data_IF_507404696988
#
_entry.id   IF_507404696988
#
_cell.length_a   1.000
_cell.length_b   1.000
_cell.length_c   1.000
_cell.angle_alpha   90.00
_cell.angle_beta   90.00
_cell.angle_gamma   90.00
#
_symmetry.space_group_name_H-M   'P 1'
#
loop_
_entity.id
_entity.type
_entity.pdbx_description
1 polymer ?
#
# COMPACT_ATOMS: atom_id res chain seq x y z
N UNK A 1 17.70 -57.07 38.63
CA UNK A 1 17.44 -55.56 38.54
C UNK A 1 18.08 -55.25 37.57
N UNK A 2 16.64 -54.55 37.03
CA UNK A 2 16.70 -54.36 35.34
C UNK A 2 16.44 -52.63 35.48
N UNK A 3 17.82 -51.97 35.29
CA UNK A 3 17.77 -50.41 34.45
C UNK A 3 16.74 -50.41 32.79
N UNK A 4 16.05 -49.66 33.55
CA UNK A 4 15.40 -48.74 32.68
C UNK A 4 16.09 -47.37 31.53
N UNK A 5 16.73 -47.62 30.96
CA UNK A 5 16.97 -46.12 30.60
C UNK A 5 15.30 -44.99 30.37
N UNK A 6 15.64 -44.27 31.31
CA UNK A 6 14.39 -43.25 30.45
C UNK A 6 15.41 -41.98 29.36
N UNK A 7 14.24 -42.49 28.16
CA UNK A 7 14.41 -41.57 27.20
C UNK A 7 13.81 -40.37 27.19
N UNK A 8 14.14 -38.90 27.39
CA UNK A 8 14.30 -37.81 27.33
C UNK A 8 14.21 -36.95 25.78
N UNK A 9 12.75 -37.08 25.61
CA UNK A 9 12.21 -36.61 24.50
C UNK A 9 13.00 -34.47 24.34
N UNK A 10 14.00 -34.59 24.15
CA UNK A 10 13.77 -33.00 24.37
C UNK A 10 12.69 -32.57 22.77
N UNK A 11 11.49 -32.16 23.31
CA UNK A 11 11.01 -31.12 22.13
C UNK A 11 11.71 -30.13 21.92
N UNK A 12 12.61 -29.72 20.80
CA UNK A 12 12.91 -28.75 20.25
C UNK A 12 11.63 -28.06 19.46
N UNK A 13 11.65 -26.74 20.46
CA UNK A 13 10.88 -25.75 19.55
C UNK A 13 11.69 -25.01 18.52
N UNK A 14 11.00 -25.52 16.95
CA UNK A 14 11.39 -24.40 15.85
C UNK A 14 11.88 -23.29 16.17
N UNK A 15 12.17 -21.95 16.30
CA UNK A 15 11.66 -20.98 16.11
C UNK A 15 11.27 -20.80 14.64
N UNK A 16 9.64 -20.28 14.32
CA UNK A 16 8.98 -20.02 13.28
C UNK A 16 9.81 -19.12 12.64
N UNK A 17 10.19 -19.72 11.45
CA UNK A 17 10.61 -19.30 10.19
C UNK A 17 10.20 -18.13 9.88
N UNK A 18 11.04 -16.49 9.81
CA UNK A 18 10.63 -15.40 9.29
C UNK A 18 9.53 -15.90 8.49
N UNK A 19 8.32 -14.30 8.37
CA UNK A 19 7.48 -14.86 6.85
C UNK A 19 8.20 -14.21 5.85
N UNK A 20 8.14 -14.63 4.55
CA UNK A 20 8.94 -13.96 3.22
C UNK A 20 8.29 -12.50 3.20
N UNK A 21 9.39 -11.61 2.67
CA UNK A 21 8.40 -10.47 2.78
C UNK A 21 7.65 -10.49 1.35
N UNK A 22 6.33 -9.74 1.72
CA UNK A 22 4.84 -9.76 0.92
C UNK A 22 5.37 -8.75 -0.61
N UNK A 23 5.66 -9.08 -1.67
CA UNK A 23 6.21 -8.58 -2.89
C UNK A 23 5.06 -7.38 -2.92
N UNK A 24 5.89 -6.08 -3.30
CA UNK A 24 5.85 -5.25 -3.74
C UNK A 24 5.65 -4.78 -5.16
N UNK A 25 4.55 -4.17 -5.46
CA UNK A 25 4.45 -4.02 -7.14
C UNK A 25 4.90 -2.51 -6.96
N UNK A 26 5.28 -2.03 -7.61
CA UNK A 26 5.68 -0.22 -7.87
C UNK A 26 4.66 0.13 -9.28
N UNK A 27 4.46 1.40 -8.66
CA UNK A 27 4.10 2.11 -10.20
C UNK A 27 4.53 3.70 -9.70
N UNK A 28 4.54 4.25 -11.30
CA UNK A 28 4.91 5.80 -11.64
C UNK A 28 3.94 6.19 -12.06
N UNK A 29 3.55 7.30 -11.48
CA UNK A 29 2.62 8.58 -12.00
C UNK A 29 3.56 9.56 -12.55
N UNK A 30 2.59 10.91 -12.63
CA UNK A 30 3.25 11.85 -13.49
C UNK A 30 4.06 12.72 -12.35
N UNK A 31 5.38 12.85 -13.25
CA UNK A 31 6.44 13.52 -11.98
C UNK A 31 6.99 12.46 -10.73
N UNK A 32 7.04 13.18 -9.56
CA UNK A 32 7.32 12.29 -8.39
C UNK A 32 6.14 11.55 -8.05
N UNK A 33 4.79 11.65 -8.84
CA UNK A 33 3.81 10.74 -8.37
C UNK A 33 4.24 9.06 -8.06
N UNK A 34 3.72 8.37 -6.82
CA UNK A 34 3.78 6.99 -6.95
C UNK A 34 3.09 6.50 -6.50
N UNK A 35 2.73 5.19 -6.49
CA UNK A 35 2.26 4.52 -5.54
C UNK A 35 2.44 3.19 -5.86
N UNK A 36 2.45 2.04 -4.85
CA UNK A 36 3.07 0.61 -4.08
C UNK A 36 1.57 -0.24 -3.73
N UNK A 37 1.82 -1.23 -4.13
CA UNK A 37 0.71 -2.50 -3.58
C UNK A 37 1.84 -3.38 -3.24
N UNK A 38 1.28 -3.85 -1.51
CA UNK A 38 1.78 -5.22 -1.04
C UNK A 38 0.80 -6.21 -0.33
N UNK A 39 0.36 -6.61 -1.02
CA UNK A 39 -0.35 -7.64 -0.85
C UNK A 39 -1.79 -6.65 0.00
N UNK A 40 -2.19 -6.78 0.45
CA UNK A 40 -4.15 -5.94 0.65
C UNK A 40 -3.49 -4.07 1.31
N UNK A 41 -2.22 -3.99 0.94
CA UNK A 41 -1.59 -3.07 1.50
C UNK A 41 -1.29 -2.00 0.36
N UNK A 42 -1.96 -0.74 0.59
CA UNK A 42 -1.47 0.18 -0.33
C UNK A 42 -1.16 1.26 -0.11
N UNK A 43 -0.48 2.41 -0.72
CA UNK A 43 -0.01 3.60 -0.50
C UNK A 43 0.26 4.56 -1.59
N UNK A 44 -0.01 5.78 -1.56
CA UNK A 44 0.15 6.55 -2.55
C UNK A 44 0.70 7.76 -2.52
N UNK A 45 1.57 8.52 -3.06
CA UNK A 45 1.65 9.97 -3.25
C UNK A 45 1.31 10.88 -4.61
N UNK A 46 0.67 11.71 -4.49
CA UNK A 46 0.73 12.88 -5.55
C UNK A 46 0.85 14.25 -5.37
N UNK A 47 1.31 14.62 -6.21
CA UNK A 47 2.00 16.13 -6.02
C UNK A 47 1.12 17.65 -6.31
N UNK A 48 1.04 18.26 -5.94
CA UNK A 48 0.22 19.30 -6.97
C UNK A 48 1.38 20.65 -6.86
N UNK A 49 1.10 22.01 -6.85
CA UNK A 49 1.87 22.67 -6.90
C UNK A 49 3.36 22.47 -5.93
N UNK A 50 4.67 23.16 -6.30
CA UNK A 50 5.54 22.86 -5.20
C UNK A 50 5.58 21.59 -4.44
N UNK A 51 5.18 21.80 -3.09
CA UNK A 51 5.93 20.36 -2.72
C UNK A 51 4.03 20.37 -1.88
N UNK A 52 3.14 21.02 -2.35
CA UNK A 52 1.69 20.07 -2.17
C UNK A 52 1.44 18.71 -2.23
N UNK A 53 1.09 18.00 -1.73
CA UNK A 53 0.94 16.77 -1.90
C UNK A 53 -0.15 16.30 -1.11
N UNK A 54 -0.98 14.59 -1.33
CA UNK A 54 -1.92 14.12 -1.18
C UNK A 54 -1.34 12.66 -0.86
N UNK A 55 -1.46 12.36 0.46
CA UNK A 55 -0.60 10.94 0.73
C UNK A 55 -1.47 10.17 1.84
N UNK A 56 -1.48 8.74 0.73
CA UNK A 56 -2.42 8.01 1.59
C UNK A 56 -1.27 6.21 1.69
N UNK A 57 -2.27 6.27 3.16
CA UNK A 57 -1.08 4.63 3.44
C UNK A 57 -2.84 4.20 3.75
N UNK A 58 -3.16 2.68 3.45
CA UNK A 58 -4.26 2.35 3.28
C UNK A 58 -4.09 0.94 3.57
N UNK A 59 -5.66 0.49 3.08
CA UNK A 59 -6.15 -1.23 2.78
C UNK A 59 -6.09 -1.07 1.44
N UNK A 60 -6.27 -2.13 0.18
CA UNK A 60 -6.90 -2.00 -0.86
C UNK A 60 -7.62 -3.43 -1.30
N UNK A 61 -8.65 -3.10 -1.82
CA UNK A 61 -9.41 -4.71 -2.26
C UNK A 61 -10.15 -4.40 -3.66
N UNK A 62 -10.42 -5.67 -3.87
CA UNK A 62 -11.36 -5.49 -5.18
C UNK A 62 -13.22 -4.92 -4.89
N UNK A 63 -13.44 -4.29 -5.92
CA UNK A 63 -14.98 -4.11 -5.25
C UNK A 63 -15.38 -4.26 -6.91
N UNK A 64 -15.39 -4.66 -8.00
CA UNK A 64 -15.22 -4.97 -9.21
C UNK A 64 -14.10 -5.92 -10.01
N UNK A 65 -14.20 -6.35 -11.31
CA UNK A 65 -13.44 -6.39 -11.57
C UNK A 65 -11.92 -5.89 -12.54
N UNK A 66 -12.27 -4.37 -12.76
CA UNK A 66 -11.17 -3.01 -12.64
C UNK A 66 -11.68 -2.32 -11.49
N UNK A 67 -12.45 -2.48 -10.32
CA UNK A 67 -12.92 -1.46 -9.82
C UNK A 67 -11.86 -2.11 -8.23
N UNK A 68 -11.37 -0.87 -7.45
CA UNK A 68 -10.61 -1.19 -6.40
C UNK A 68 -11.15 0.26 -5.70
N UNK A 69 -11.15 -0.46 -4.38
CA UNK A 69 -11.76 0.48 -3.16
C UNK A 69 -10.69 0.77 -2.04
N UNK A 70 -9.67 1.79 -1.75
CA UNK A 70 -9.24 2.05 -0.53
C UNK A 70 -9.43 2.21 0.49
N UNK A 71 -8.92 2.06 1.27
CA UNK A 71 -9.60 2.69 3.05
C UNK A 71 -8.19 3.49 3.60
N UNK A 72 -8.27 4.80 3.79
CA UNK A 72 -6.74 4.58 4.49
C UNK A 72 -7.07 4.60 5.62
N UNK A 73 -5.99 4.00 6.36
CA UNK A 73 -5.42 3.45 7.95
C UNK A 73 -6.24 4.17 8.96
N UNK A 74 -7.14 3.48 9.34
CA UNK A 74 -8.09 4.11 10.56
C UNK A 74 -8.97 5.39 10.41
N UNK A 75 -9.64 5.12 9.11
CA UNK A 75 -10.08 6.13 8.20
C UNK A 75 -11.79 5.66 8.00
N UNK A 76 -12.46 4.60 7.98
CA UNK A 76 -13.15 4.19 7.60
C UNK A 76 -14.26 5.09 6.55
N UNK A 77 -14.32 6.52 7.23
CA UNK A 77 -15.51 7.53 6.32
C UNK A 77 -14.25 7.67 5.04
N UNK A 78 -13.25 7.90 4.93
CA UNK A 78 -12.65 8.03 3.48
C UNK A 78 -12.67 6.70 2.79
N UNK A 79 -13.26 6.64 1.56
CA UNK A 79 -13.30 5.69 0.38
C UNK A 79 -12.93 6.49 -0.62
N UNK A 80 -11.68 5.41 -1.56
CA UNK A 80 -10.94 6.04 -2.91
C UNK A 80 -11.69 4.88 -3.59
N UNK A 81 -11.71 5.36 -4.73
CA UNK A 81 -12.23 4.77 -5.74
C UNK A 81 -10.90 4.39 -6.72
N UNK A 82 -10.64 2.74 -7.54
CA UNK A 82 -9.64 3.43 -8.07
C UNK A 82 -10.23 2.55 -9.23
N UNK A 83 -9.44 2.46 -10.72
CA UNK A 83 -9.75 1.66 -11.82
C UNK A 83 -8.31 1.32 -12.05
N UNK A 84 -8.57 -0.15 -12.34
CA UNK A 84 -7.11 -0.98 -12.74
C UNK A 84 -7.01 -1.71 -14.27
N UNK A 85 -6.63 -0.94 -15.11
CA UNK A 85 -6.63 -1.68 -16.21
C UNK A 85 -5.49 -1.96 -16.71
N UNK A 86 -4.90 -3.48 -17.65
CA UNK A 86 -3.32 -3.16 -18.43
C UNK A 86 -2.35 -2.37 -17.66
N UNK A 87 -2.07 -2.86 -16.25
CA UNK A 87 -1.43 -2.77 -15.52
C UNK A 87 -1.26 -0.53 -14.88
N UNK A 88 -1.99 -0.31 -15.38
CA UNK A 88 -2.41 0.70 -14.48
C UNK A 88 -3.66 1.25 -14.04
N UNK A 89 -3.48 1.88 -12.92
CA UNK A 89 -4.71 2.22 -12.37
C UNK A 89 -4.66 3.97 -11.96
N UNK A 90 -5.75 4.14 -12.12
CA UNK A 90 -6.41 5.41 -12.11
C UNK A 90 -7.15 5.75 -10.89
N UNK A 91 -6.74 6.92 -9.76
CA UNK A 91 -7.57 6.96 -9.06
C UNK A 91 -8.88 8.21 -9.41
N UNK A 92 -9.97 7.71 -8.88
CA UNK A 92 -11.45 8.43 -8.96
C UNK A 92 -11.79 9.50 -8.18
N UNK A 93 -12.73 9.65 -8.13
CA UNK A 93 -12.66 11.17 -7.23
C UNK A 93 -12.46 11.36 -6.34
N UNK A 94 -12.00 12.77 -5.72
CA UNK A 94 -11.80 12.57 -4.04
C UNK A 94 -13.05 13.28 -3.43
N UNK A 95 -13.71 12.41 -2.51
CA UNK A 95 -14.52 12.58 -2.02
C UNK A 95 -14.35 13.83 -0.42
N UNK A 96 -15.17 14.47 -0.12
CA UNK A 96 -15.14 15.31 0.75
C UNK A 96 -14.10 14.86 2.18
N UNK A 97 -14.57 13.65 2.41
CA UNK A 97 -14.42 12.68 3.80
C UNK A 97 -12.89 12.50 3.47
N UNK A 98 -12.34 12.59 2.29
CA UNK A 98 -10.95 12.51 1.88
C UNK A 98 -10.02 13.22 1.75
N UNK A 99 -10.87 14.65 1.92
CA UNK A 99 -9.89 16.21 2.05
C UNK A 99 -8.59 16.27 3.00
N UNK A 100 -8.64 15.31 4.26
CA UNK A 100 -7.70 15.25 5.50
C UNK A 100 -6.44 14.67 4.45
N UNK A 101 -6.28 13.90 3.43
CA UNK A 101 -5.10 13.20 3.05
C UNK A 101 -4.57 14.32 2.28
N UNK A 102 -4.56 15.70 1.62
CA UNK A 102 -4.25 16.29 0.65
C UNK A 102 -4.03 17.66 1.69
N UNK A 103 -3.12 18.12 1.00
CA UNK A 103 -2.94 19.84 1.11
C UNK A 103 -3.30 20.49 0.41
N UNK A 104 -3.61 21.65 0.79
CA UNK A 104 -3.74 23.40 -0.21
C UNK A 104 -3.24 22.64 -1.39
N UNK A 105 -3.85 23.07 -2.33
CA UNK A 105 -3.25 23.17 -3.50
C UNK A 105 -2.68 22.05 -4.37
N UNK A 106 -3.05 20.72 -3.46
CA UNK A 106 -2.82 19.37 -4.22
C UNK A 106 -4.63 18.11 -4.21
N UNK A 107 -4.80 17.90 -4.93
CA UNK A 107 -5.56 16.75 -5.43
C UNK A 107 -4.88 15.58 -6.18
N UNK A 108 -5.88 14.52 -5.58
CA UNK A 108 -5.24 13.19 -6.20
C UNK A 108 -6.50 12.41 -7.24
N UNK A 109 -7.52 13.60 -7.17
CA UNK A 109 -8.19 12.62 -8.65
C UNK A 109 -7.75 12.53 -9.92
N UNK A 110 -8.41 11.63 -10.57
CA UNK A 110 -7.87 11.51 -12.17
C UNK A 110 -6.76 10.59 -12.25
N UNK A 111 -5.84 11.05 -11.21
CA UNK A 111 -4.42 10.80 -11.56
C UNK A 111 -3.67 9.01 -11.43
N UNK A 112 -3.38 9.35 -12.57
CA UNK A 112 -2.67 7.69 -13.44
C UNK A 112 -1.23 7.58 -12.93
N UNK A 113 -1.01 5.95 -12.67
CA UNK A 113 -0.14 5.13 -12.54
C UNK A 113 0.06 3.96 -12.79
N UNK A 114 0.98 4.07 -13.73
CA UNK A 114 1.75 2.54 -14.07
C UNK A 114 2.21 1.86 -14.08
N UNK A 115 2.40 1.01 -13.93
CA UNK A 115 3.23 -0.52 -13.00
C UNK A 115 4.68 -0.10 -13.91
N UNK A 116 5.49 -0.18 -12.94
CA UNK A 116 7.12 0.50 -13.31
C UNK A 116 8.09 -0.37 -12.17
N UNK A 117 8.69 -1.53 -12.46
CA UNK A 117 8.90 -2.35 -11.99
C UNK A 117 10.13 -1.29 -10.69
N UNK A 118 10.79 -0.70 -11.61
CA UNK A 118 12.06 0.22 -11.49
C UNK A 118 12.10 1.55 -10.76
N UNK A 119 10.89 1.88 -10.66
CA UNK A 119 10.31 3.43 -9.85
C UNK A 119 11.17 3.20 -8.53
N UNK A 120 11.43 4.34 -8.25
CA UNK A 120 11.79 4.86 -6.70
C UNK A 120 10.68 4.49 -5.92
N UNK A 121 10.80 3.77 -4.94
CA UNK A 121 10.11 3.84 -3.50
C UNK A 121 8.85 4.68 -3.28
N UNK A 122 7.40 4.24 -3.43
CA UNK A 122 6.63 5.15 -2.33
C UNK A 122 6.76 5.51 -1.25
N UNK A 123 7.37 6.94 -1.02
CA UNK A 123 7.48 7.30 0.37
C UNK A 123 6.31 8.27 0.93
N UNK A 124 6.12 8.85 1.65
CA UNK A 124 5.32 10.22 2.24
C UNK A 124 6.72 11.29 1.96
N UNK A 125 6.04 12.50 2.34
CA UNK A 125 6.96 13.93 1.80
C UNK A 125 8.10 13.77 3.42
N UNK A 126 7.83 12.77 4.35
CA UNK A 126 8.79 12.84 5.37
C UNK A 126 10.10 11.62 5.18
N UNK A 127 9.62 11.00 3.74
CA UNK A 127 10.49 9.74 3.01
C UNK A 127 9.83 8.56 4.32
N UNK A 128 9.12 8.41 4.75
CA UNK A 128 7.92 6.90 4.79
C UNK A 128 7.87 6.46 4.23
N UNK A 129 8.17 4.94 4.21
CA UNK A 129 7.32 3.83 2.90
C UNK A 129 5.86 3.99 3.03
N UNK A 130 5.28 4.19 2.31
CA UNK A 130 3.89 3.84 2.15
C UNK A 130 3.14 2.63 1.86
N UNK A 131 4.00 1.40 1.31
CA UNK A 131 3.78 0.56 1.59
C UNK A 131 4.97 -0.62 2.53
#
# INVERSE_FOLDING_TARGET
MRCLPLLLLLAACSPDAPEPPTERTLYAGQGRDRLCIAGERIGFITYGQGDANCSVRGRVSRAGEQLLSIIPEGDEDCRIEATQQAGTIRLGRRAAACAYYCGPGADFAGKPFASSPSASPAVDFAGDPLC
#
